data_IF_768216750292
#
_entry.id   IF_768216750292
#
_cell.length_a   1.000
_cell.length_b   1.000
_cell.length_c   1.000
_cell.angle_alpha   90.00
_cell.angle_beta   90.00
_cell.angle_gamma   90.00
#
_symmetry.space_group_name_H-M   'P 1'
#
loop_
_entity.id
_entity.type
_entity.pdbx_description
1 polymer ?
#
# COMPACT_ATOMS: atom_id res chain seq x y z
N UNK A 1 19.36 10.25 1.10
CA UNK A 1 18.75 8.48 1.44
C UNK A 1 17.45 8.45 0.67
N UNK A 2 17.64 9.40 -0.77
CA UNK A 2 16.14 10.01 -1.51
C UNK A 2 16.05 8.90 -2.93
N UNK A 3 16.63 8.07 -3.01
CA UNK A 3 16.79 7.52 -3.26
C UNK A 3 16.37 6.01 -3.51
N UNK A 4 16.80 5.25 -2.24
CA UNK A 4 15.81 4.50 -1.61
C UNK A 4 14.07 5.13 -1.91
N UNK A 5 14.34 6.28 -1.18
CA UNK A 5 12.67 6.66 -0.97
C UNK A 5 11.66 6.94 -2.76
N UNK A 6 12.36 7.06 -3.27
CA UNK A 6 11.81 7.23 -5.02
C UNK A 6 11.81 5.62 -5.84
N UNK A 7 12.34 4.92 -5.14
CA UNK A 7 12.51 3.27 -5.88
C UNK A 7 11.24 2.83 -4.88
N UNK A 8 11.31 3.05 -3.49
CA UNK A 8 10.03 1.82 -2.79
C UNK A 8 8.89 2.84 -3.44
N UNK A 9 8.68 3.69 -3.74
CA UNK A 9 7.19 4.76 -3.79
C UNK A 9 6.88 4.12 -5.21
N UNK A 10 7.96 4.07 -5.93
CA UNK A 10 7.43 3.58 -6.89
C UNK A 10 6.92 1.72 -7.27
N UNK A 11 7.69 1.21 -6.24
CA UNK A 11 7.73 -0.12 -6.69
C UNK A 11 5.80 -0.42 -5.47
N UNK A 12 5.82 0.24 -4.80
CA UNK A 12 4.14 0.64 -4.37
C UNK A 12 3.01 0.87 -4.95
N UNK A 13 3.73 1.82 -5.77
CA UNK A 13 2.58 2.35 -7.24
C UNK A 13 2.59 1.39 -7.78
N UNK A 14 3.27 0.15 -8.10
CA UNK A 14 3.32 -0.71 -8.93
C UNK A 14 2.71 -1.77 -8.36
N UNK A 15 2.69 -2.25 -6.88
CA UNK A 15 1.90 -3.09 -6.16
C UNK A 15 0.41 -2.97 -6.05
N UNK A 16 0.07 -1.34 -6.29
CA UNK A 16 -1.44 -0.75 -6.74
C UNK A 16 -1.99 -1.33 -7.60
N UNK A 17 -1.14 -0.77 -8.51
CA UNK A 17 -1.52 -1.21 -10.01
C UNK A 17 -1.96 -2.39 -9.96
N UNK A 18 -0.88 -3.37 -9.23
CA UNK A 18 -1.23 -4.80 -10.09
C UNK A 18 -2.38 -5.09 -9.13
N UNK A 19 -2.89 -4.70 -7.93
CA UNK A 19 -3.98 -5.08 -7.54
C UNK A 19 -5.54 -4.42 -7.76
N UNK A 20 -5.40 -3.21 -8.73
CA UNK A 20 -6.23 -2.80 -9.15
C UNK A 20 -6.56 -3.49 -10.74
N UNK A 21 -5.45 -4.17 -11.03
CA UNK A 21 -6.07 -4.91 -12.15
C UNK A 21 -6.00 -6.72 -11.71
N UNK A 22 -5.95 -7.18 -10.93
CA UNK A 22 -6.83 -8.37 -10.22
C UNK A 22 -8.17 -7.78 -10.32
N UNK A 23 -7.92 -7.07 -9.52
CA UNK A 23 -9.18 -6.49 -9.19
C UNK A 23 -10.56 -6.72 -10.35
N UNK A 24 -10.20 -6.33 -11.25
CA UNK A 24 -10.75 -5.74 -12.65
C UNK A 24 -10.43 -7.32 -13.50
N UNK A 25 -9.61 -8.47 -13.76
CA UNK A 25 -9.36 -9.70 -14.12
C UNK A 25 -10.61 -10.47 -13.29
N UNK A 26 -11.01 -10.01 -11.91
CA UNK A 26 -11.90 -11.07 -11.95
C UNK A 26 -13.45 -10.60 -11.92
N UNK A 27 -13.80 -9.33 -12.13
CA UNK A 27 -14.96 -8.76 -13.43
C UNK A 27 -14.83 -9.72 -14.80
N UNK A 28 -13.47 -9.88 -15.40
CA UNK A 28 -13.92 -10.23 -16.94
C UNK A 28 -13.26 -12.15 -17.09
N UNK A 29 -12.67 -12.74 -15.84
CA UNK A 29 -12.28 -13.90 -16.11
C UNK A 29 -12.59 -14.51 -15.01
N UNK A 30 -13.49 -15.78 -15.39
CA UNK A 30 -13.99 -17.04 -14.12
C UNK A 30 -12.77 -17.87 -13.98
N UNK A 31 -12.30 -17.31 -13.34
CA UNK A 31 -10.72 -18.06 -12.67
C UNK A 31 -11.33 -18.92 -11.51
N UNK A 32 -10.86 -20.19 -11.14
CA UNK A 32 -11.09 -21.23 -10.36
C UNK A 32 -10.44 -20.24 -8.29
N UNK A 33 -12.30 -20.20 -8.27
CA UNK A 33 -12.75 -19.46 -6.68
C UNK A 33 -11.13 -19.78 -5.89
N UNK A 34 -10.87 -21.02 -5.43
CA UNK A 34 -9.67 -21.11 -4.70
C UNK A 34 -8.13 -20.15 -5.35
N UNK A 35 -8.04 -20.33 -6.05
CA UNK A 35 -7.01 -19.42 -6.83
C UNK A 35 -6.43 -18.30 -6.84
N UNK A 36 -8.10 -17.61 -6.67
CA UNK A 36 -8.14 -16.06 -6.26
C UNK A 36 -8.03 -15.54 -5.16
N UNK A 37 -8.49 -16.66 -4.46
CA UNK A 37 -8.12 -16.13 -3.11
C UNK A 37 -7.07 -16.52 -2.31
N UNK A 38 -6.00 -17.62 -2.89
CA UNK A 38 -4.98 -17.54 -2.39
C UNK A 38 -4.24 -16.91 -3.01
N UNK A 39 -4.25 -16.06 -4.12
CA UNK A 39 -3.38 -14.84 -4.82
C UNK A 39 -3.66 -13.72 -4.03
N UNK A 40 -5.25 -13.57 -3.60
CA UNK A 40 -5.57 -12.29 -2.90
C UNK A 40 -4.80 -12.21 -1.40
N UNK A 41 -4.45 -13.19 -0.60
CA UNK A 41 -3.98 -13.36 0.23
C UNK A 41 -2.58 -13.27 0.57
N UNK A 42 -1.40 -14.11 -0.82
CA UNK A 42 -0.45 -13.24 -0.82
C UNK A 42 -0.55 -11.99 -0.84
N UNK A 43 -1.19 -11.26 -1.88
CA UNK A 43 -1.13 -9.91 -2.31
C UNK A 43 -0.90 -9.17 -1.10
N UNK A 44 -1.83 -8.90 0.11
CA UNK A 44 -1.99 -8.62 0.54
C UNK A 44 -1.17 -8.87 1.93
N UNK A 45 -0.53 -10.09 2.09
CA UNK A 45 0.48 -10.27 3.17
C UNK A 45 1.73 -9.57 2.43
N UNK A 46 2.38 -9.74 1.17
CA UNK A 46 3.09 -8.69 0.39
C UNK A 46 2.95 -6.98 0.84
N UNK A 47 1.75 -6.60 0.98
CA UNK A 47 1.64 -5.35 0.58
C UNK A 47 1.43 -4.69 2.14
N UNK A 48 0.80 -5.73 3.36
CA UNK A 48 1.31 -5.34 4.60
C UNK A 48 2.56 -5.26 4.98
N UNK A 49 3.31 -6.27 4.63
CA UNK A 49 4.76 -6.13 4.94
C UNK A 49 5.90 -5.13 4.14
N UNK A 50 5.36 -4.23 3.20
CA UNK A 50 5.57 -3.29 2.44
C UNK A 50 5.15 -1.84 3.11
N UNK A 51 3.85 -2.10 3.89
CA UNK A 51 3.69 -0.90 4.63
C UNK A 51 4.69 -0.59 6.10
N UNK A 52 4.61 -1.87 6.65
CA UNK A 52 5.33 -1.80 7.25
C UNK A 52 6.59 -1.16 7.68
N UNK A 53 7.95 -2.03 6.25
CA UNK A 53 9.00 -1.47 5.57
C UNK A 53 9.27 0.06 5.30
N UNK A 54 7.87 0.77 4.94
CA UNK A 54 7.69 1.85 4.38
C UNK A 54 7.44 3.06 5.74
N UNK A 55 6.80 2.15 6.86
CA UNK A 55 6.82 2.99 8.27
C UNK A 55 7.81 3.29 8.48
N UNK A 56 8.96 2.44 8.38
CA UNK A 56 9.97 2.80 8.95
C UNK A 56 11.42 3.41 8.10
N UNK A 57 10.90 3.63 6.33
CA UNK A 57 11.78 4.47 5.71
C UNK A 57 11.22 6.21 6.05
N UNK A 58 9.91 6.43 6.49
CA UNK A 58 9.67 7.93 6.28
C UNK A 58 9.93 8.57 7.80
N UNK A 59 9.93 9.53 7.50
CA UNK A 59 11.02 10.50 8.89
C UNK A 59 9.56 11.44 9.52
N UNK A 60 8.39 11.58 8.73
CA UNK A 60 7.41 12.04 8.95
C UNK A 60 6.33 11.24 9.85
N UNK A 61 6.18 11.72 11.20
CA UNK A 61 5.48 10.71 12.12
C UNK A 61 4.04 10.83 11.55
N UNK A 62 2.72 11.57 11.18
CA UNK A 62 2.17 11.33 10.73
C UNK A 62 2.00 10.61 9.89
N UNK A 63 2.89 10.09 8.74
CA UNK A 63 2.84 9.26 7.62
C UNK A 63 3.23 7.44 8.30
N UNK A 64 4.33 7.70 9.05
CA UNK A 64 5.16 7.00 9.72
C UNK A 64 4.13 5.96 10.19
N UNK A 65 3.14 6.81 11.54
CA UNK A 65 2.05 6.24 11.97
C UNK A 65 0.79 5.35 11.30
N UNK A 66 0.51 6.23 10.09
CA UNK A 66 -0.26 5.71 9.15
C UNK A 66 -0.22 4.46 8.68
N UNK A 67 1.33 4.25 7.67
CA UNK A 67 1.46 3.22 7.19
C UNK A 67 1.93 2.15 8.63
N UNK A 68 2.08 2.36 9.48
CA UNK A 68 2.20 1.59 10.47
C UNK A 68 0.73 0.74 10.71
N UNK A 69 0.30 1.53 11.18
CA UNK A 69 -1.36 1.28 11.60
C UNK A 69 -2.09 0.46 10.18
N UNK A 70 -2.22 0.86 9.42
CA UNK A 70 -2.58 0.33 7.88
C UNK A 70 -1.69 -0.97 7.64
N UNK A 71 -0.26 -1.44 7.75
CA UNK A 71 0.11 -2.25 7.25
C UNK A 71 -0.10 -3.06 8.58
N UNK A 72 0.12 -2.98 10.00
CA UNK A 72 0.18 -4.41 10.76
C UNK A 72 -1.37 -4.87 10.36
N UNK A 73 -2.36 -3.81 10.51
CA UNK A 73 -3.91 -3.73 10.13
C UNK A 73 -4.08 -5.20 8.76
N UNK A 74 -3.72 -4.43 7.45
CA UNK A 74 -3.53 -5.50 6.34
C UNK A 74 -2.69 -7.44 6.68
N UNK A 75 -1.78 -6.63 7.16
CA UNK A 75 -1.36 -7.89 7.78
C UNK A 75 -2.14 -9.15 8.44
N UNK A 76 -1.97 -8.76 9.78
CA UNK A 76 -2.72 -9.26 10.36
C UNK A 76 -4.96 -9.77 10.33
N UNK A 77 -5.14 -9.36 9.88
CA UNK A 77 -6.23 -9.10 9.34
C UNK A 77 -6.22 -9.89 8.26
N UNK A 78 -5.36 -10.61 7.48
CA UNK A 78 -5.45 -11.58 6.76
C UNK A 78 -5.35 -12.83 7.07
N UNK A 79 -5.00 -13.52 8.95
CA UNK A 79 -5.01 -14.17 9.24
C UNK A 79 -6.25 -14.75 9.93
N UNK A 80 -6.92 -13.95 10.29
CA UNK A 80 -8.48 -13.55 11.05
C UNK A 80 -9.67 -14.41 9.83
N UNK A 81 -10.58 -14.77 10.38
CA UNK A 81 -11.77 -14.96 9.79
C UNK A 81 -11.99 -14.07 8.79
N UNK A 82 -12.71 -14.47 7.56
CA UNK A 82 -13.20 -13.64 6.51
C UNK A 82 -14.11 -12.81 6.71
N UNK A 83 -14.47 -11.78 6.78
CA UNK A 83 -15.38 -11.11 7.26
C UNK A 83 -15.73 -9.82 6.03
N UNK A 84 -16.74 -9.35 5.55
CA UNK A 84 -16.80 -9.04 3.98
C UNK A 84 -16.27 -7.99 4.21
N UNK A 85 -16.57 -6.65 5.05
CA UNK A 85 -15.67 -5.84 5.70
C UNK A 85 -14.08 -5.89 5.37
N UNK A 86 -13.29 -6.54 5.75
CA UNK A 86 -12.22 -6.85 6.09
C UNK A 86 -11.51 -6.54 4.64
N UNK A 87 -11.86 -6.67 3.66
CA UNK A 87 -11.56 -6.74 2.29
C UNK A 87 -11.54 -5.59 2.03
N UNK A 88 -12.64 -4.12 1.88
CA UNK A 88 -13.13 -3.10 2.17
C UNK A 88 -11.88 -2.47 3.10
N UNK A 89 -11.79 -2.43 4.46
CA UNK A 89 -11.14 -1.76 4.91
C UNK A 89 -9.49 -1.73 4.72
N UNK A 90 -8.67 -2.68 4.22
CA UNK A 90 -7.74 -3.30 3.72
C UNK A 90 -7.64 -2.59 2.97
N UNK A 91 -8.59 -2.20 1.37
CA UNK A 91 -8.43 -1.24 0.40
C UNK A 91 -8.49 0.26 0.71
N UNK A 92 -9.15 0.31 1.78
CA UNK A 92 -8.64 1.71 3.00
C UNK A 92 -7.58 2.09 3.16
N UNK A 93 -6.92 1.07 4.06
CA UNK A 93 -5.53 1.01 4.27
C UNK A 93 -4.79 1.02 3.44
N UNK A 94 -5.15 0.74 2.29
CA UNK A 94 -3.76 0.67 1.07
C UNK A 94 -4.01 2.20 0.43
N UNK A 95 -5.05 2.90 0.19
CA UNK A 95 -5.36 4.06 0.01
C UNK A 95 -4.84 5.96 0.56
N UNK A 96 -5.28 5.01 1.89
CA UNK A 96 -5.17 6.12 2.80
C UNK A 96 -3.91 6.67 2.99
N UNK A 97 -2.65 6.16 2.89
CA UNK A 97 -1.32 6.68 3.09
C UNK A 97 -0.83 7.06 1.61
N UNK A 98 -1.25 6.98 0.54
CA UNK A 98 -0.75 7.21 -0.57
C UNK A 98 -1.92 8.66 -0.80
N UNK A 99 -3.12 8.97 0.25
CA UNK A 99 -3.92 10.46 0.00
C UNK A 99 -2.36 11.41 0.89
N UNK A 100 -2.37 10.67 1.94
CA UNK A 100 -1.70 11.65 2.73
C UNK A 100 -0.19 12.13 2.26
N UNK A 101 0.08 11.23 1.75
CA UNK A 101 1.56 11.33 1.22
C UNK A 101 1.76 12.34 0.06
N UNK A 102 0.77 12.23 -1.03
CA UNK A 102 0.06 13.32 -1.66
C UNK A 102 0.07 14.67 -1.05
N UNK A 103 -0.71 14.81 -0.22
CA UNK A 103 -1.39 16.04 0.90
C UNK A 103 0.00 16.79 1.26
N UNK A 104 0.77 16.04 1.78
CA UNK A 104 1.80 16.16 2.59
C UNK A 104 2.97 17.30 1.78
N UNK A 105 2.98 18.61 1.93
CA UNK A 105 4.08 19.27 1.30
C UNK A 105 5.26 18.87 1.06
N UNK A 106 5.78 18.46 0.13
CA UNK A 106 7.24 18.33 -0.41
C UNK A 106 7.78 19.55 0.53
N UNK A 107 8.84 18.97 0.94
CA UNK A 107 9.48 19.96 1.43
C UNK A 107 10.01 20.49 0.44
N UNK A 108 10.27 21.74 0.11
CA UNK A 108 10.88 22.42 -1.14
C UNK A 108 12.09 22.57 -0.29
N UNK A 109 12.71 21.46 -1.09
CA UNK A 109 14.16 22.05 -1.41
C UNK A 109 14.26 22.91 -2.23
N UNK A 110 14.16 24.24 -1.22
CA UNK A 110 14.80 25.83 -1.90
C UNK A 110 16.09 25.61 -2.52
N UNK A 111 15.52 25.42 -3.73
CA UNK A 111 17.52 25.74 -4.82
C UNK A 111 16.43 27.05 -5.86
N UNK A 112 16.49 28.17 -4.62
CA UNK A 112 16.57 29.41 -5.63
C UNK A 112 18.21 29.51 -6.31
N UNK A 113 18.25 29.05 -6.98
CA UNK A 113 19.44 29.74 -7.97
C UNK A 113 19.71 29.69 -9.10
N UNK A 114 19.96 30.62 -9.84
CA UNK A 114 20.73 30.51 -11.19
C UNK A 114 21.01 29.74 -12.07
N UNK A 115 19.89 30.71 -13.56
CA UNK A 115 19.83 30.46 -14.81
C UNK A 115 19.74 29.59 -16.08
#
# INVERSE_FOLDING_TARGET
MDFFKKHIIQIYRATLFLVLIVLFSRHFIDFNKKFIDILWTIMFCLIGILHLTMAWAFDKPALKLTFLSCGVYVFIMNFLHDFEIKSIIGIICIVTPLIIAGFLPKKEENEDSLI
#
